data_IF_361615402666
#
_entry.id   IF_361615402666
#
_cell.length_a   1.000
_cell.length_b   1.000
_cell.length_c   1.000
_cell.angle_alpha   90.00
_cell.angle_beta   90.00
_cell.angle_gamma   90.00
#
_symmetry.space_group_name_H-M   'P 1'
#
loop_
_entity.id
_entity.type
_entity.pdbx_description
1 polymer ?
#
# COMPACT_ATOMS: atom_id res chain seq x y z
N UNK A 1 29.43 -1.47 17.27
CA UNK A 1 29.02 -1.63 18.57
C UNK A 1 27.01 -1.57 18.81
N UNK A 2 26.55 -2.61 19.26
CA UNK A 2 25.55 -2.78 19.26
C UNK A 2 25.79 -2.53 20.97
N UNK A 3 24.75 -2.20 21.53
CA UNK A 3 24.93 -1.81 23.22
C UNK A 3 23.47 -3.02 23.42
N UNK A 4 23.83 -3.59 24.26
CA UNK A 4 23.14 -4.71 24.95
C UNK A 4 23.26 -4.75 26.18
N UNK A 5 21.53 -4.42 26.77
CA UNK A 5 21.60 -4.15 28.29
C UNK A 5 22.34 -5.28 29.37
N UNK A 6 22.30 -5.19 30.60
CA UNK A 6 22.61 -6.57 31.24
C UNK A 6 21.53 -7.44 31.43
N UNK A 7 20.50 -7.54 31.17
CA UNK A 7 19.34 -7.83 30.96
C UNK A 7 19.31 -9.01 29.34
N UNK A 8 20.10 -8.52 28.70
CA UNK A 8 19.90 -9.32 27.06
C UNK A 8 19.34 -8.38 26.54
N UNK A 9 18.44 -7.02 26.78
CA UNK A 9 18.05 -6.57 25.96
C UNK A 9 18.89 -5.75 25.12
N UNK A 10 18.92 -5.40 23.25
CA UNK A 10 18.96 -4.87 22.48
C UNK A 10 18.23 -3.66 22.12
N UNK A 11 18.45 -2.59 21.84
CA UNK A 11 17.83 -1.49 21.48
C UNK A 11 17.80 -1.64 19.83
N UNK A 12 18.52 -3.32 19.05
CA UNK A 12 18.61 -2.98 17.75
C UNK A 12 18.15 -4.85 17.61
N UNK A 13 16.58 -4.39 17.37
CA UNK A 13 15.88 -5.56 16.96
C UNK A 13 14.82 -4.79 15.95
N UNK A 14 15.32 -4.06 14.93
CA UNK A 14 13.91 -3.67 13.95
C UNK A 14 13.89 -4.93 12.80
N UNK A 15 12.88 -5.78 13.33
CA UNK A 15 13.14 -7.08 12.72
C UNK A 15 12.76 -6.10 11.22
N UNK A 16 13.24 -6.22 10.33
CA UNK A 16 12.60 -6.19 8.94
C UNK A 16 11.45 -6.16 8.29
N UNK A 17 10.40 -5.33 8.17
CA UNK A 17 9.29 -5.43 7.60
C UNK A 17 8.88 -6.35 6.60
N UNK A 18 8.15 -7.16 6.90
CA UNK A 18 7.30 -8.03 6.20
C UNK A 18 6.67 -7.89 4.76
N UNK A 19 6.53 -8.25 3.74
CA UNK A 19 5.44 -7.69 2.47
C UNK A 19 4.44 -8.63 2.89
N UNK A 20 2.95 -8.51 2.76
CA UNK A 20 2.12 -9.68 2.23
C UNK A 20 1.17 -9.21 1.34
N UNK A 21 0.07 -10.46 1.03
CA UNK A 21 -1.14 -9.77 0.07
C UNK A 21 -2.00 -9.66 0.76
N UNK A 22 -1.97 -9.54 1.98
CA UNK A 22 -3.24 -9.26 2.67
C UNK A 22 -4.87 -9.80 2.74
N UNK A 23 -4.54 -11.19 2.63
CA UNK A 23 -5.73 -12.27 1.95
C UNK A 23 -5.83 -11.99 0.79
N UNK A 24 -5.22 -11.41 -0.46
CA UNK A 24 -5.78 -11.01 -1.64
C UNK A 24 -6.34 -9.98 -1.79
N UNK A 25 -7.11 -9.49 -1.01
CA UNK A 25 -8.26 -8.23 -1.04
C UNK A 25 -8.07 -7.60 -2.00
N UNK A 26 -7.00 -6.82 -2.67
CA UNK A 26 -6.61 -5.75 -3.48
C UNK A 26 -6.20 -6.27 -4.74
N UNK A 27 -6.21 -7.69 -5.08
CA UNK A 27 -5.80 -8.87 -5.98
C UNK A 27 -6.82 -8.56 -7.34
N UNK A 28 -6.13 -8.35 -8.46
CA UNK A 28 -6.85 -8.25 -9.45
C UNK A 28 -7.73 -9.62 -9.62
N UNK A 29 -9.14 -10.12 -9.67
CA UNK A 29 -9.63 -11.11 -10.19
C UNK A 29 -9.29 -11.61 -11.54
N UNK A 30 -8.79 -12.82 -11.25
CA UNK A 30 -8.14 -13.65 -12.73
C UNK A 30 -8.62 -13.74 -14.12
N UNK A 31 -10.52 -13.57 -13.82
CA UNK A 31 -11.27 -13.58 -14.94
C UNK A 31 -12.33 -12.62 -15.35
N UNK A 32 -12.07 -11.18 -14.97
CA UNK A 32 -12.66 -10.15 -14.87
C UNK A 32 -12.01 -9.05 -15.70
N UNK A 33 -12.95 -8.54 -16.63
CA UNK A 33 -12.33 -7.10 -17.19
C UNK A 33 -12.27 -6.40 -17.06
N UNK A 34 -11.46 -5.09 -17.05
CA UNK A 34 -10.74 -3.86 -16.36
C UNK A 34 -11.85 -3.33 -15.88
N UNK A 35 -12.85 -3.13 -17.13
CA UNK A 35 -14.11 -2.30 -16.74
C UNK A 35 -14.94 -2.99 -15.28
N UNK A 36 -15.21 -4.11 -15.24
CA UNK A 36 -16.00 -4.79 -14.19
C UNK A 36 -15.01 -4.74 -12.57
N UNK A 37 -13.31 -4.64 -13.04
CA UNK A 37 -12.93 -4.63 -12.10
C UNK A 37 -12.99 -3.64 -11.24
N UNK A 38 -13.49 -2.19 -11.82
CA UNK A 38 -13.51 -0.65 -11.84
C UNK A 38 -14.91 -0.66 -11.13
N UNK A 39 -15.78 -1.49 -11.79
CA UNK A 39 -17.11 -1.17 -11.16
C UNK A 39 -16.95 -2.07 -9.76
N UNK A 40 -16.94 -2.94 -9.40
CA UNK A 40 -16.30 -3.75 -8.28
C UNK A 40 -15.95 -2.88 -7.19
N UNK A 41 -15.17 -2.38 -7.03
CA UNK A 41 -14.59 -1.40 -6.38
C UNK A 41 -15.57 -0.21 -5.92
N UNK A 42 -16.62 0.45 -6.37
CA UNK A 42 -17.77 1.08 -6.39
C UNK A 42 -18.29 1.06 -5.10
N UNK A 43 -18.10 -0.48 -4.78
CA UNK A 43 -18.99 -0.60 -3.19
C UNK A 43 -18.09 -1.55 -2.60
N UNK A 44 -17.08 -2.63 -3.29
CA UNK A 44 -15.88 -3.09 -2.66
C UNK A 44 -14.25 -2.93 -2.45
N UNK A 45 -13.80 -3.62 -1.91
CA UNK A 45 -12.20 -2.93 -1.69
C UNK A 45 -11.47 -2.38 -3.09
N UNK A 46 -11.04 -1.34 -3.19
CA UNK A 46 -9.83 -1.22 -4.09
C UNK A 46 -9.05 -2.02 -4.47
N UNK A 47 -8.65 -2.51 -5.96
CA UNK A 47 -8.52 -3.60 -6.70
C UNK A 47 -6.78 -2.74 -7.18
N UNK A 48 -6.23 -3.44 -7.50
CA UNK A 48 -4.97 -2.86 -8.47
C UNK A 48 -5.23 -3.67 -9.95
N UNK A 49 -4.49 -3.08 -11.11
CA UNK A 49 -4.72 -3.27 -12.53
C UNK A 49 -3.92 -5.37 -12.53
N UNK A 50 -4.48 -5.94 -13.74
CA UNK A 50 -3.90 -6.91 -13.82
C UNK A 50 -2.29 -7.55 -14.04
N UNK A 51 -2.02 -6.27 -14.39
CA UNK A 51 -0.59 -6.10 -14.95
C UNK A 51 0.32 -5.50 -13.93
N UNK A 52 -0.21 -5.30 -12.89
CA UNK A 52 0.95 -4.69 -11.88
C UNK A 52 1.45 -5.62 -11.08
N UNK A 53 2.81 -5.89 -10.85
CA UNK A 53 3.51 -5.97 -9.89
C UNK A 53 3.67 -5.39 -8.58
N UNK A 54 2.41 -6.05 -7.86
CA UNK A 54 2.07 -5.67 -6.79
C UNK A 54 3.07 -5.31 -5.49
N UNK A 55 3.76 -6.52 -5.55
CA UNK A 55 4.66 -6.69 -4.61
C UNK A 55 6.12 -5.49 -4.55
N UNK A 56 6.47 -5.51 -5.93
CA UNK A 56 7.39 -4.74 -6.16
C UNK A 56 7.09 -3.05 -5.73
N UNK A 57 5.72 -3.36 -6.49
CA UNK A 57 5.33 -1.21 -6.16
C UNK A 57 5.51 -1.15 -5.11
N UNK A 58 4.47 -1.62 -4.04
CA UNK A 58 4.36 -1.39 -2.82
C UNK A 58 5.86 -1.61 -1.95
N UNK A 59 6.50 -2.13 -1.94
CA UNK A 59 7.99 -2.11 -1.79
C UNK A 59 8.68 -0.80 -1.81
N UNK A 60 8.52 -0.24 -3.38
CA UNK A 60 8.95 0.82 -4.00
C UNK A 60 8.50 2.13 -3.29
N UNK A 61 7.04 1.90 -3.00
CA UNK A 61 6.18 3.06 -2.35
C UNK A 61 6.66 3.19 -0.75
N UNK A 62 7.16 2.46 -0.24
CA UNK A 62 7.64 1.98 0.78
C UNK A 62 8.71 2.87 0.97
N UNK A 63 9.30 2.68 0.31
CA UNK A 63 10.70 3.00 0.20
C UNK A 63 10.77 4.71 -0.06
N UNK A 64 10.10 5.00 -1.16
CA UNK A 64 10.79 6.36 -1.63
C UNK A 64 8.89 7.09 -2.17
N UNK A 65 7.85 6.60 -1.24
CA UNK A 65 6.82 7.19 -0.80
C UNK A 65 6.76 8.29 -0.21
N UNK A 66 5.80 9.60 -0.52
CA UNK A 66 5.73 10.85 0.99
C UNK A 66 4.94 10.20 1.74
N UNK A 67 6.02 10.26 3.21
CA UNK A 67 4.94 9.63 4.53
C UNK A 67 3.82 10.58 4.17
N UNK A 68 2.75 10.11 4.98
CA UNK A 68 1.40 11.12 5.38
C UNK A 68 1.21 11.39 6.83
N UNK A 69 0.18 12.65 6.75
CA UNK A 69 0.80 13.33 7.97
C UNK A 69 -0.25 13.19 8.81
N UNK A 70 -0.88 12.09 9.05
CA UNK A 70 -1.68 11.93 10.04
C UNK A 70 -1.32 10.90 11.32
N UNK A 71 -0.06 10.62 11.46
CA UNK A 71 0.97 10.20 12.11
C UNK A 71 0.92 8.80 12.34
N UNK A 72 0.67 7.93 10.90
CA UNK A 72 0.48 6.61 10.93
C UNK A 72 2.08 6.62 10.00
N UNK A 73 2.17 5.18 10.35
CA UNK A 73 3.92 4.75 9.56
C UNK A 73 3.38 4.49 8.10
N UNK A 74 2.55 5.29 7.29
CA UNK A 74 1.73 5.11 5.92
C UNK A 74 2.50 5.55 4.89
N UNK A 75 3.06 5.30 3.86
CA UNK A 75 3.34 6.37 2.47
C UNK A 75 2.21 6.58 1.00
N UNK A 76 2.20 7.69 0.70
CA UNK A 76 1.44 7.52 -0.89
C UNK A 76 2.49 7.91 -1.51
N UNK A 77 2.48 7.29 -2.88
CA UNK A 77 2.72 8.01 -4.06
C UNK A 77 1.33 8.17 -5.35
N UNK A 78 1.74 9.28 -5.88
CA UNK A 78 1.32 9.26 -7.62
C UNK A 78 2.74 8.58 -8.14
N UNK A 79 1.50 8.12 -9.11
CA UNK A 79 2.18 6.83 -10.12
C UNK A 79 2.42 7.18 -11.73
N UNK A 80 1.72 8.39 -11.61
CA UNK A 80 1.46 9.43 -12.67
C UNK A 80 0.88 8.46 -14.14
N UNK A 81 0.68 7.32 -13.64
CA UNK A 81 -0.10 5.91 -14.16
C UNK A 81 -1.19 5.55 -13.27
N UNK A 82 -2.25 4.50 -14.50
CA UNK A 82 -3.31 4.07 -13.88
C UNK A 82 -2.67 2.33 -13.14
N UNK A 83 -2.60 2.40 -11.73
CA UNK A 83 -1.87 1.42 -11.45
C UNK A 83 -3.14 0.07 -10.75
N UNK A 84 -4.64 1.24 -10.66
CA UNK A 84 -5.48 0.28 -9.97
C UNK A 84 -7.15 1.45 -10.55
N UNK A 85 -7.82 0.74 -9.43
CA UNK A 85 -9.26 1.30 -8.94
C UNK A 85 -9.51 1.53 -7.82
N UNK A 86 -10.21 2.51 -7.03
CA UNK A 86 -10.79 2.88 -6.37
C UNK A 86 -12.66 3.39 -6.61
N UNK A 87 -12.83 3.38 -5.49
CA UNK A 87 -14.51 4.25 -5.30
C UNK A 87 -15.14 4.20 -6.96
N UNK A 88 -14.97 3.15 -7.64
CA UNK A 88 -15.75 2.66 -9.33
C UNK A 88 -15.13 3.87 -10.09
N UNK A 89 -13.56 4.23 -10.08
CA UNK A 89 -13.18 4.87 -10.81
C UNK A 89 -11.19 4.65 -11.00
N UNK A 90 -10.60 4.22 -12.22
CA UNK A 90 -9.33 4.60 -12.42
C UNK A 90 -8.65 5.14 -11.14
N UNK A 91 -7.93 4.58 -10.94
CA UNK A 91 -6.90 5.15 -9.63
C UNK A 91 -5.35 4.99 -10.08
N UNK A 92 -4.12 6.12 -9.91
CA UNK A 92 -3.09 6.52 -9.85
C UNK A 92 -2.31 6.30 -9.02
N UNK A 93 -3.02 6.80 -8.06
CA UNK A 93 -2.71 7.03 -6.32
C UNK A 93 -2.59 5.43 -5.76
N UNK A 94 -1.47 5.19 -4.74
CA UNK A 94 -1.55 4.17 -4.05
C UNK A 94 -0.95 5.01 -2.63
N UNK A 95 -1.34 3.91 -1.55
CA UNK A 95 -1.29 4.33 0.07
C UNK A 95 -0.57 2.81 0.20
N UNK A 96 0.58 2.76 1.00
CA UNK A 96 1.61 1.60 1.53
C UNK A 96 1.54 1.78 3.42
N UNK A 97 0.90 0.76 3.62
CA UNK A 97 0.97 0.95 5.46
C UNK A 97 2.21 -0.23 5.62
N UNK A 98 2.41 0.24 6.74
CA UNK A 98 3.14 -0.39 7.90
C UNK A 98 2.45 -0.64 9.40
N UNK A 99 1.83 -2.01 8.94
CA UNK A 99 1.17 -2.34 10.64
C UNK A 99 1.64 -3.30 11.08
N UNK A 100 1.92 -3.65 12.10
CA UNK A 100 2.38 -5.10 12.91
C UNK A 100 3.46 -5.53 12.37
N UNK A 101 4.44 -4.50 12.23
CA UNK A 101 5.58 -4.74 11.25
C UNK A 101 5.35 -5.89 9.85
N UNK A 102 4.08 -5.44 9.28
CA UNK A 102 3.96 -5.57 7.43
C UNK A 102 3.73 -4.94 6.80
N UNK A 103 3.91 -4.84 5.41
CA UNK A 103 3.88 -3.99 4.13
C UNK A 103 2.34 -4.80 3.50
N UNK A 104 1.57 -3.78 3.82
CA UNK A 104 0.45 -3.78 2.36
C UNK A 104 0.29 -2.79 1.93
N UNK A 105 -0.92 -2.62 0.49
CA UNK A 105 -1.13 -1.20 0.16
C UNK A 105 -2.54 -1.95 -0.87
N UNK A 106 -2.79 -0.55 -0.83
CA UNK A 106 -3.65 -0.45 -2.12
C UNK A 106 -4.09 1.01 -2.76
N UNK A 107 -4.57 1.31 -4.23
CA UNK A 107 -4.93 2.30 -4.73
C UNK A 107 -5.79 2.94 -3.86
N UNK A 108 -6.04 4.39 -3.98
CA UNK A 108 -6.60 4.87 -3.37
C UNK A 108 -7.20 6.29 -4.22
N UNK A 109 -7.97 6.97 -3.89
CA UNK A 109 -8.54 8.10 -4.04
C UNK A 109 -7.70 9.33 -4.47
N UNK A 110 -7.67 10.01 -5.41
CA UNK A 110 -7.64 11.30 -5.53
C UNK A 110 -7.93 12.50 -4.15
N UNK A 111 -8.99 12.69 -3.68
CA UNK A 111 -9.36 13.07 -2.40
C UNK A 111 -8.75 12.02 -1.22
N UNK A 112 -8.97 11.01 -1.17
CA UNK A 112 -7.94 10.50 -0.04
C UNK A 112 -6.42 10.64 -0.34
N UNK A 113 -6.00 10.70 -1.37
CA UNK A 113 -4.30 10.53 -1.74
C UNK A 113 -4.26 12.49 -0.76
N UNK A 114 -4.76 13.56 -1.50
CA UNK A 114 -4.67 14.56 -1.06
C UNK A 114 -4.92 15.11 0.32
N UNK A 115 -6.06 14.11 0.85
CA UNK A 115 -6.09 14.13 2.57
C UNK A 115 -5.11 13.90 3.53
N UNK A 116 -4.56 12.62 2.92
CA UNK A 116 -3.76 11.99 4.05
C UNK A 116 -2.02 12.71 3.44
N UNK A 117 -1.74 13.83 2.59
CA UNK A 117 -0.88 14.80 2.46
C UNK A 117 -0.98 16.15 3.36
N UNK A 118 -2.27 16.88 3.89
CA UNK A 118 -2.70 17.87 4.62
C UNK A 118 -2.36 17.98 6.03
#
# INVERSE_FOLDING_TARGET
MTWVDPWGLSCDSKTKPHWTTHGYKHFPPKNQSWKDVIKSTKSGPAKYKPDVDVKSLELDVFKTGTPVTNGKQWKVKDMGTVIGASEGKPSQWVRVELSANTIHGHPISLNEYMRLLK
#
